data_IF_173256303438
#
_entry.id   IF_173256303438
#
_cell.length_a   1.000
_cell.length_b   1.000
_cell.length_c   1.000
_cell.angle_alpha   90.00
_cell.angle_beta   90.00
_cell.angle_gamma   90.00
#
_symmetry.space_group_name_H-M   'P 1'
#
loop_
_entity.id
_entity.type
_entity.pdbx_description
1 polymer ?
#
# COMPACT_ATOMS: atom_id res chain seq x y z
N UNK A 1 15.71 3.20 5.45
CA UNK A 1 14.97 3.76 6.82
C UNK A 1 14.32 4.77 6.41
N UNK A 2 12.80 4.71 7.47
CA UNK A 2 11.94 6.45 7.09
C UNK A 2 12.81 7.81 7.62
N UNK A 3 14.19 7.58 8.63
CA UNK A 3 14.96 8.65 8.64
C UNK A 3 15.86 9.23 7.46
N UNK A 4 16.52 7.80 6.27
CA UNK A 4 17.21 8.27 5.59
C UNK A 4 16.16 8.84 4.16
N UNK A 5 14.86 8.21 3.77
CA UNK A 5 14.20 9.35 2.84
C UNK A 5 13.57 10.48 3.20
N UNK A 6 13.37 11.11 4.65
CA UNK A 6 13.68 12.20 4.65
C UNK A 6 14.57 12.99 4.84
N UNK A 7 15.78 12.63 5.24
CA UNK A 7 17.29 12.94 5.04
C UNK A 7 17.29 13.51 3.61
N UNK A 8 17.14 12.50 3.06
CA UNK A 8 16.91 13.02 1.32
C UNK A 8 16.33 13.86 0.55
N UNK A 9 14.73 13.91 1.33
CA UNK A 9 13.53 15.14 1.03
C UNK A 9 14.30 16.41 1.30
N UNK A 10 14.64 16.48 2.34
CA UNK A 10 15.01 17.65 3.36
C UNK A 10 16.25 18.10 2.28
N UNK A 11 17.77 17.34 1.99
CA UNK A 11 18.84 17.95 1.49
C UNK A 11 18.50 18.12 0.09
N UNK A 12 17.92 17.16 -0.46
CA UNK A 12 17.82 17.80 -1.97
C UNK A 12 16.18 19.21 -2.63
N UNK A 13 15.75 19.50 -1.07
CA UNK A 13 14.63 20.25 -1.60
C UNK A 13 13.50 19.50 -2.02
N UNK A 14 13.45 18.28 -1.98
CA UNK A 14 12.06 17.23 -2.94
C UNK A 14 11.11 18.15 -2.30
N UNK A 15 10.09 18.20 -3.32
CA UNK A 15 8.62 18.53 -3.15
C UNK A 15 7.67 17.43 -2.72
N UNK A 16 7.25 17.42 -1.12
CA UNK A 16 6.93 16.17 -0.84
C UNK A 16 5.20 16.80 -0.24
N UNK A 17 4.11 15.78 0.00
CA UNK A 17 2.70 16.23 0.27
C UNK A 17 2.57 17.02 1.50
N UNK A 18 1.47 17.24 1.36
CA UNK A 18 1.12 18.57 2.88
C UNK A 18 0.54 17.80 3.69
N UNK A 19 0.13 16.59 3.27
CA UNK A 19 -0.27 15.56 4.18
C UNK A 19 0.59 14.98 5.23
N UNK A 20 1.61 15.29 4.95
CA UNK A 20 2.48 14.42 6.27
C UNK A 20 3.00 15.26 6.99
N UNK A 21 2.54 16.52 7.18
CA UNK A 21 2.94 17.51 8.17
C UNK A 21 1.41 17.30 8.78
N UNK A 22 0.18 16.52 8.59
CA UNK A 22 -1.07 16.45 8.71
C UNK A 22 -1.08 14.70 9.83
N UNK A 23 0.10 14.42 9.81
CA UNK A 23 -0.11 13.19 10.26
C UNK A 23 0.19 11.89 9.47
N UNK A 24 0.18 11.89 8.48
CA UNK A 24 -0.03 11.21 7.42
C UNK A 24 1.18 10.49 7.34
N UNK A 25 1.38 9.10 7.52
CA UNK A 25 2.80 8.69 7.28
C UNK A 25 2.99 7.81 6.36
N UNK A 26 1.60 7.10 5.76
CA UNK A 26 1.26 6.65 4.43
C UNK A 26 -0.19 6.70 3.72
N UNK A 27 0.36 7.46 2.59
CA UNK A 27 -1.25 7.90 1.83
C UNK A 27 -1.20 6.78 0.37
N UNK A 28 -2.73 6.69 0.60
CA UNK A 28 -3.40 6.41 -0.56
C UNK A 28 -4.46 6.79 -1.01
N UNK A 29 -5.76 5.98 -1.32
CA UNK A 29 -6.35 6.70 -1.76
C UNK A 29 -7.68 7.12 -0.56
N UNK A 30 -7.94 8.24 -0.82
CA UNK A 30 -8.78 8.88 0.12
C UNK A 30 -10.03 8.26 1.59
N UNK A 31 -10.70 7.50 1.03
CA UNK A 31 -11.31 6.43 1.97
C UNK A 31 -10.64 5.54 2.82
N UNK A 32 -9.40 5.25 2.27
CA UNK A 32 -8.55 4.08 3.23
C UNK A 32 -7.27 4.80 3.36
N UNK A 33 -7.22 6.26 3.94
CA UNK A 33 -6.22 6.65 4.53
C UNK A 33 -6.77 7.50 5.63
N UNK A 34 -5.98 7.22 6.73
CA UNK A 34 -6.33 8.71 7.66
C UNK A 34 -4.62 8.72 8.36
N UNK A 35 -4.91 9.63 9.27
CA UNK A 35 -3.42 10.58 10.00
C UNK A 35 -3.37 9.28 11.10
N UNK A 36 -2.02 8.99 11.85
CA UNK A 36 -1.56 8.28 12.74
C UNK A 36 -1.05 8.92 13.96
N UNK A 37 -1.23 8.53 15.15
CA UNK A 37 -0.83 8.90 16.32
C UNK A 37 0.46 8.46 16.28
N UNK A 38 1.68 9.45 16.99
CA UNK A 38 2.57 9.13 17.56
C UNK A 38 2.86 7.95 18.32
N UNK A 39 3.68 7.12 17.66
CA UNK A 39 3.82 5.32 18.22
C UNK A 39 3.47 4.65 17.25
N UNK A 40 1.64 5.39 16.85
CA UNK A 40 1.72 3.96 15.86
C UNK A 40 2.56 3.60 14.53
N UNK A 41 2.07 2.13 14.03
CA UNK A 41 2.86 1.88 12.79
C UNK A 41 2.93 2.85 11.78
N UNK A 42 3.91 3.15 10.97
CA UNK A 42 3.70 4.07 9.91
C UNK A 42 2.42 3.78 8.84
N UNK A 43 2.13 2.43 8.75
CA UNK A 43 0.91 2.04 7.61
C UNK A 43 -0.69 1.68 8.97
N UNK A 44 -0.62 1.97 9.72
CA UNK A 44 -2.14 1.78 10.59
C UNK A 44 -2.81 2.58 10.15
N UNK A 45 -2.61 3.61 9.46
CA UNK A 45 -3.55 4.44 8.82
C UNK A 45 -4.03 4.33 8.02
N UNK A 46 -3.89 3.05 7.14
CA UNK A 46 -3.94 2.07 5.87
C UNK A 46 -4.86 0.90 6.21
N UNK A 47 -6.17 0.83 5.66
CA UNK A 47 -6.70 -0.40 6.15
C UNK A 47 -7.45 -0.27 7.68
N UNK A 48 -7.51 1.20 8.18
CA UNK A 48 -7.67 0.88 9.62
C UNK A 48 -8.75 0.30 10.54
N UNK A 49 -9.88 -0.14 9.35
CA UNK A 49 -11.18 -0.99 9.98
C UNK A 49 -10.61 -2.25 9.63
N UNK A 50 -9.85 -2.84 8.53
CA UNK A 50 -9.97 -4.13 8.62
C UNK A 50 -9.15 -5.16 9.22
N UNK A 51 -9.23 -6.43 9.30
CA UNK A 51 -8.44 -7.37 10.12
C UNK A 51 -7.20 -7.38 9.59
N UNK A 52 -6.18 -7.98 10.29
CA UNK A 52 -4.58 -7.77 10.17
C UNK A 52 -3.84 -8.84 8.82
N UNK A 53 -4.95 -9.60 8.32
CA UNK A 53 -4.47 -10.39 7.58
C UNK A 53 -4.51 -10.10 5.99
N UNK A 54 -5.48 -9.23 5.65
CA UNK A 54 -5.41 -8.70 4.15
C UNK A 54 -4.87 -7.22 4.10
N UNK A 55 -3.92 -6.47 4.24
CA UNK A 55 -3.71 -5.12 4.35
C UNK A 55 -2.98 -5.15 3.06
N UNK A 56 -3.04 -5.48 1.83
CA UNK A 56 -1.85 -5.14 0.85
C UNK A 56 -2.57 -4.84 -0.36
N UNK A 57 -2.40 -3.66 -1.00
CA UNK A 57 -3.08 -3.43 -2.28
C UNK A 57 -2.74 -3.92 -3.46
N UNK A 58 -4.15 -4.78 -4.16
CA UNK A 58 -3.89 -5.11 -5.47
C UNK A 58 -2.98 -5.32 -6.44
N UNK A 59 -2.02 -4.01 -6.16
CA UNK A 59 -0.76 -2.67 -7.08
C UNK A 59 0.44 -3.95 -6.50
N UNK A 60 0.01 -4.90 -5.37
CA UNK A 60 1.53 -5.88 -5.07
C UNK A 60 1.37 -6.95 -5.70
N UNK A 61 0.16 -7.55 -5.64
CA UNK A 61 -0.31 -8.86 -5.91
C UNK A 61 0.33 -8.73 -7.90
N UNK A 62 0.12 -10.22 -8.06
CA UNK A 62 0.48 -10.40 -9.21
C UNK A 62 -0.44 -10.08 -10.23
N UNK A 63 -0.42 -9.70 -11.99
CA UNK A 63 -1.22 -9.07 -12.63
C UNK A 63 -2.54 -10.62 -12.72
N UNK A 64 -3.54 -9.73 -12.77
CA UNK A 64 -4.65 -10.34 -13.02
C UNK A 64 -4.86 -11.66 -13.85
N UNK A 65 -3.74 -11.32 -15.41
CA UNK A 65 -3.82 -12.28 -16.31
C UNK A 65 -2.90 -13.35 -16.03
N UNK A 66 -1.88 -13.19 -15.15
CA UNK A 66 -1.23 -14.51 -14.61
C UNK A 66 -2.25 -15.87 -13.83
N UNK A 67 -3.28 -14.72 -13.16
CA UNK A 67 -4.30 -16.12 -12.82
C UNK A 67 -5.25 -16.21 -13.57
N UNK A 68 -5.51 -15.33 -14.24
CA UNK A 68 -6.75 -16.14 -15.29
C UNK A 68 -6.05 -17.05 -16.12
N UNK A 69 -5.05 -17.10 -16.51
CA UNK A 69 -4.27 -17.66 -17.77
C UNK A 69 -3.95 -19.57 -16.93
N UNK A 70 -3.94 -19.14 -15.55
CA UNK A 70 -3.66 -20.38 -15.01
C UNK A 70 -5.33 -21.04 -14.65
N UNK A 71 -6.21 -20.17 -14.23
CA UNK A 71 -7.66 -20.96 -14.42
C UNK A 71 -7.64 -21.46 -15.55
N UNK A 72 -7.83 -20.94 -16.81
CA UNK A 72 -8.29 -20.96 -17.94
C UNK A 72 -7.21 -22.66 -18.76
N UNK A 73 -6.26 -22.78 -17.97
CA UNK A 73 -5.38 -23.74 -18.26
C UNK A 73 -6.51 -24.91 -17.60
N UNK A 74 -6.38 -24.59 -16.26
CA UNK A 74 -7.19 -25.86 -15.39
C UNK A 74 -8.36 -26.37 -15.63
N UNK A 75 -8.99 -25.36 -16.05
CA UNK A 75 -10.35 -25.50 -16.78
C UNK A 75 -10.32 -26.21 -18.06
N UNK A 76 -9.35 -26.00 -19.35
CA UNK A 76 -9.13 -26.84 -20.22
C UNK A 76 -9.22 -28.51 -19.68
N UNK A 77 -7.87 -28.60 -18.81
CA UNK A 77 -7.31 -29.43 -18.84
C UNK A 77 -7.85 -30.80 -17.79
N UNK A 78 -9.83 -30.03 -17.31
CA UNK A 78 -10.67 -30.94 -16.67
C UNK A 78 -11.89 -31.17 -17.98
N UNK A 79 -11.55 -30.64 -19.16
CA UNK A 79 -12.64 -30.99 -20.01
C UNK A 79 -11.64 -31.70 -21.47
N UNK A 80 -10.78 -32.70 -21.05
CA UNK A 80 -10.24 -33.44 -22.22
C UNK A 80 -10.45 -35.04 -20.77
#
# INVERSE_FOLDING_TARGET
SKDQVWDYIRSNNVPYSALYDQGYTSVGCAPCTRPIQPGEDDRAGRWWWEPAEDKECGLHHQSPSEHFQEELAWVKAQRT
#
